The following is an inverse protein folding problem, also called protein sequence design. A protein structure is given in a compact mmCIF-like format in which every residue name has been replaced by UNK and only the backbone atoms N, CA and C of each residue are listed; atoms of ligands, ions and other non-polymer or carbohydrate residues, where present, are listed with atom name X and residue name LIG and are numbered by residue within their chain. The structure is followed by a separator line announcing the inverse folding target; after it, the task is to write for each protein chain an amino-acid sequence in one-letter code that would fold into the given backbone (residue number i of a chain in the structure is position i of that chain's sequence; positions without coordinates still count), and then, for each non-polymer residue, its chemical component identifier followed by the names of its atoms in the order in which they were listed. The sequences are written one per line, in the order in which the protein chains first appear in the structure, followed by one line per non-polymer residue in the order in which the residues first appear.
data_IF_221951652987
#
_entry.id   IF_221951652987
#
_cell.length_a   1.000
_cell.length_b   1.000
_cell.length_c   1.000
_cell.angle_alpha   90.00
_cell.angle_beta   90.00
_cell.angle_gamma   90.00
#
_symmetry.space_group_name_H-M   'P 1'
#
loop_
_entity.id
_entity.type
_entity.pdbx_description
1 polymer ?
#
# COMPACT_ATOMS: atom_id res chain seq x y z
N UNK A 1 -22.12 0.21 -4.90
CA UNK A 1 -22.46 -0.22 -3.21
C UNK A 1 -22.54 0.46 -2.39
N UNK A 2 -24.18 0.12 -2.24
CA UNK A 2 -24.77 1.00 -0.75
C UNK A 2 -23.79 0.27 0.73
N UNK A 3 -23.58 0.34 1.49
CA UNK A 3 -23.59 -0.49 2.73
C UNK A 3 -24.98 -0.55 3.18
N UNK A 4 -25.44 -1.76 3.88
CA UNK A 4 -26.50 -2.38 4.49
C UNK A 4 -26.64 -1.57 5.93
N UNK A 5 -27.86 -0.90 5.96
CA UNK A 5 -28.16 -0.01 7.06
C UNK A 5 -27.96 -0.61 8.81
N UNK A 6 -27.51 -2.04 8.89
CA UNK A 6 -27.90 -2.99 9.53
C UNK A 6 -27.04 -3.70 10.51
N UNK A 7 -25.77 -2.83 10.48
CA UNK A 7 -24.70 -3.17 11.29
C UNK A 7 -24.27 -2.29 12.55
N UNK A 8 -25.27 -3.05 13.74
CA UNK A 8 -25.26 -1.78 15.16
C UNK A 8 -23.46 -1.63 15.44
N UNK A 9 -23.77 -0.84 16.10
CA UNK A 9 -22.62 0.31 16.57
C UNK A 9 -21.18 -0.32 16.82
N UNK A 10 -20.65 -0.02 16.20
CA UNK A 10 -19.54 -1.05 16.06
C UNK A 10 -18.31 0.13 16.68
N UNK A 11 -18.06 -0.78 17.87
CA UNK A 11 -17.24 0.12 18.87
C UNK A 11 -16.04 0.89 18.67
N UNK A 12 -15.90 2.20 18.74
CA UNK A 12 -14.73 3.04 18.64
C UNK A 12 -13.48 2.32 18.37
N UNK A 13 -12.91 1.99 16.93
CA UNK A 13 -11.55 0.91 16.91
C UNK A 13 -10.74 2.24 17.84
N UNK A 14 -10.14 2.47 18.73
CA UNK A 14 -9.05 3.25 19.02
C UNK A 14 -7.68 3.66 18.08
N UNK A 15 -7.85 4.87 17.28
CA UNK A 15 -7.19 5.21 16.36
C UNK A 15 -5.62 5.06 16.94
N UNK A 16 -4.51 4.24 16.00
CA UNK A 16 -3.46 4.31 16.34
C UNK A 16 -2.48 6.11 15.75
N UNK A 17 -2.06 6.09 16.72
CA UNK A 17 -1.15 7.91 16.59
C UNK A 17 0.05 6.61 15.62
N UNK A 18 0.23 7.45 14.60
CA UNK A 18 1.28 7.49 13.40
C UNK A 18 2.20 8.95 13.06
N UNK A 19 2.97 9.07 13.62
CA UNK A 19 4.11 9.87 13.98
C UNK A 19 4.95 10.23 12.56
N UNK A 20 5.05 11.52 11.61
CA UNK A 20 6.37 11.02 10.07
C UNK A 20 6.95 12.19 10.45
N UNK A 21 7.73 12.03 9.82
CA UNK A 21 8.89 13.24 9.57
C UNK A 21 9.27 13.42 7.79
N UNK A 22 7.96 13.01 7.18
CA UNK A 22 8.27 13.22 5.88
C UNK A 22 7.50 14.54 5.43
N UNK A 23 7.15 15.91 4.90
CA UNK A 23 6.52 16.73 4.11
C UNK A 23 5.32 16.18 3.17
N UNK A 24 5.88 15.45 2.38
CA UNK A 24 4.32 14.42 2.13
C UNK A 24 3.41 14.20 2.16
N UNK A 25 3.48 13.49 3.24
CA UNK A 25 2.43 12.83 4.08
C UNK A 25 1.54 14.27 4.38
N UNK A 26 1.93 15.62 4.94
CA UNK A 26 0.76 16.39 5.17
C UNK A 26 0.53 17.07 3.79
N UNK A 27 0.96 16.82 2.48
CA UNK A 27 0.96 17.78 1.06
C UNK A 27 -0.14 16.68 0.73
N UNK A 28 -0.42 15.27 0.96
CA UNK A 28 -1.08 14.86 0.02
C UNK A 28 -2.40 14.70 0.96
N UNK A 29 -3.58 15.15 0.48
CA UNK A 29 -4.66 15.45 1.02
C UNK A 29 -5.59 13.49 1.21
N UNK A 30 -4.93 12.87 0.03
CA UNK A 30 -5.59 11.69 -0.43
C UNK A 30 -5.15 10.76 0.52
N UNK A 31 -3.74 10.42 0.49
CA UNK A 31 -3.09 9.97 1.01
C UNK A 31 -3.29 10.05 3.02
N UNK A 32 -3.78 11.16 3.33
CA UNK A 32 -4.00 11.10 4.89
C UNK A 32 -5.59 10.53 5.01
N UNK A 33 -6.39 10.55 3.95
CA UNK A 33 -7.91 10.21 4.09
C UNK A 33 -7.35 9.17 4.44
N UNK A 34 -6.96 7.87 3.61
CA UNK A 34 -6.60 6.50 3.33
C UNK A 34 -6.04 6.07 4.59
N UNK A 35 -4.63 6.74 5.43
CA UNK A 35 -4.45 6.40 6.50
C UNK A 35 -5.32 6.51 7.67
N UNK A 36 -6.16 7.60 7.90
CA UNK A 36 -7.61 7.61 8.88
C UNK A 36 -8.21 6.66 8.49
N UNK A 37 -8.66 6.47 7.10
CA UNK A 37 -9.74 5.17 7.51
C UNK A 37 -9.10 3.89 7.91
N UNK A 38 -8.00 3.79 7.35
CA UNK A 38 -7.34 2.16 7.47
C UNK A 38 -6.95 2.55 9.69
N UNK A 39 -7.74 3.33 10.37
CA UNK A 39 -7.30 3.77 11.80
C UNK A 39 -6.14 4.08 12.15
N UNK A 40 -5.26 4.96 11.24
CA UNK A 40 -4.38 5.82 12.02
C UNK A 40 -5.15 7.41 11.88
N UNK A 41 -4.17 7.89 13.19
CA UNK A 41 -4.28 9.30 13.34
C UNK A 41 -2.65 9.84 13.24
N UNK A 42 -2.85 10.38 11.64
CA UNK A 42 -1.59 11.20 12.14
C UNK A 42 -0.57 12.49 12.64
N UNK A 43 0.05 12.22 13.22
CA UNK A 43 0.69 13.29 14.35
C UNK A 43 1.86 13.82 14.24
N UNK A 44 2.16 14.68 14.24
CA UNK A 44 3.63 15.84 14.45
C UNK A 44 4.25 15.55 15.74
N UNK A 45 5.19 15.69 15.80
CA UNK A 45 6.12 15.38 17.49
C UNK A 45 6.74 14.40 17.44
N UNK A 46 7.01 13.86 18.63
CA UNK A 46 7.78 13.04 19.39
C UNK A 46 6.96 11.72 19.42
N UNK A 47 7.02 10.38 19.24
CA UNK A 47 6.87 9.11 19.27
C UNK A 47 7.26 8.56 20.73
N UNK A 48 5.93 8.14 21.35
CA UNK A 48 6.02 7.03 22.11
C UNK A 48 6.80 5.60 21.80
N UNK A 49 6.82 4.92 22.87
CA UNK A 49 7.23 3.04 22.52
C UNK A 49 6.26 2.65 21.93
N UNK A 50 4.71 3.29 21.89
CA UNK A 50 3.38 2.17 22.04
C UNK A 50 3.03 3.31 20.51
N UNK A 51 3.57 3.76 19.89
CA UNK A 51 3.37 4.81 18.54
C UNK A 51 3.82 3.89 17.43
N UNK A 52 3.73 5.01 16.31
CA UNK A 52 3.86 4.43 14.83
C UNK A 52 4.78 5.37 14.51
N UNK A 53 5.97 5.16 13.86
CA UNK A 53 6.38 5.93 12.65
C UNK A 53 6.19 5.57 11.19
N UNK A 54 5.66 6.55 10.81
CA UNK A 54 4.87 6.25 9.07
C UNK A 54 6.78 6.73 8.23
N UNK A 55 6.82 5.47 7.97
CA UNK A 55 7.60 5.76 6.50
C UNK A 55 7.00 5.76 5.22
N UNK A 56 8.00 6.12 3.80
CA UNK A 56 7.52 5.80 3.03
C UNK A 56 8.52 4.92 2.03
N UNK A 57 8.16 3.35 2.15
CA UNK A 57 8.90 2.52 1.54
C UNK A 57 10.01 2.38 2.18
N UNK A 58 11.43 2.22 1.34
CA UNK A 58 12.83 1.87 1.68
C UNK A 58 13.26 3.15 1.08
N UNK A 59 12.85 4.83 0.54
CA UNK A 59 13.00 5.81 0.09
C UNK A 59 13.92 6.28 1.04
N UNK A 60 14.88 6.99 0.05
CA UNK A 60 16.63 8.05 1.08
C UNK A 60 15.37 8.80 2.18
N UNK A 61 13.75 9.65 2.16
CA UNK A 61 13.23 9.65 3.03
C UNK A 61 13.12 9.52 4.11
N UNK A 62 13.15 8.00 4.12
CA UNK A 62 12.80 7.18 5.33
C UNK A 62 13.36 7.38 6.47
N UNK A 63 14.76 7.60 6.25
CA UNK A 63 15.82 7.23 6.78
C UNK A 63 15.66 8.27 8.08
N UNK A 64 14.87 9.33 8.20
CA UNK A 64 14.65 10.12 9.39
C UNK A 64 14.06 9.64 10.28
N UNK A 65 12.99 8.98 9.80
CA UNK A 65 11.85 8.23 10.41
C UNK A 65 12.25 6.73 11.37
N UNK A 66 12.94 6.15 10.64
CA UNK A 66 13.61 4.59 11.18
C UNK A 66 14.65 5.29 11.80
N UNK A 67 15.33 6.39 12.12
CA UNK A 67 16.02 6.89 13.15
C UNK A 67 15.64 7.31 14.41
N UNK A 68 14.51 7.93 14.22
CA UNK A 68 13.34 8.21 15.29
C UNK A 68 12.88 7.50 16.15
N UNK A 69 12.23 6.31 15.14
CA UNK A 69 11.63 4.95 15.55
C UNK A 69 12.40 4.22 16.87
N UNK A 70 13.89 3.97 16.15
CA UNK A 70 15.23 2.99 16.83
C UNK A 70 15.42 4.39 18.06
N UNK A 71 15.25 5.00 18.04
CA UNK A 71 15.70 6.20 19.37
C UNK A 71 14.52 6.22 20.48
N UNK A 72 13.17 6.25 20.14
CA UNK A 72 12.38 6.43 20.96
C UNK A 72 11.39 4.43 21.23
N UNK A 73 11.77 3.47 20.44
CA UNK A 73 11.55 2.31 20.77
C UNK A 73 9.92 2.20 19.87
N UNK A 74 9.49 3.32 19.16
CA UNK A 74 8.22 3.17 18.37
C UNK A 74 8.42 1.76 17.08
N UNK A 75 7.63 1.57 16.97
CA UNK A 75 7.46 0.82 15.39
C UNK A 75 7.54 2.05 14.64
N UNK A 76 7.52 0.99 12.97
CA UNK A 76 7.61 1.10 12.04
C UNK A 76 6.54 1.02 11.33
N UNK A 77 5.99 1.85 10.26
CA UNK A 77 4.60 1.55 9.56
C UNK A 77 5.12 1.84 8.27
N UNK A 78 5.79 0.75 7.22
CA UNK A 78 6.03 1.12 5.74
C UNK A 78 4.85 1.22 4.76
N UNK A 79 4.87 2.44 4.21
CA UNK A 79 3.68 2.44 3.60
C UNK A 79 3.88 2.97 1.92
N UNK A 80 3.29 2.07 0.96
CA UNK A 80 3.75 2.32 -0.25
C UNK A 80 2.24 1.89 -1.03
N UNK A 81 2.89 2.04 -2.76
CA UNK A 81 1.65 2.28 -3.40
C UNK A 81 1.20 1.10 -3.35
N UNK A 82 -0.16 1.06 -3.73
CA UNK A 82 -0.69 -0.07 -3.48
C UNK A 82 -0.42 -1.08 -4.79
N UNK A 83 -0.83 -2.10 -5.63
CA UNK A 83 -0.42 -3.39 -6.16
C UNK A 83 -1.49 -2.88 -7.39
N UNK A 84 -2.56 -1.67 -7.47
CA UNK A 84 -3.25 -0.98 -8.72
C UNK A 84 -3.37 0.37 -7.94
N UNK A 85 -2.20 1.28 -8.43
CA UNK A 85 -1.88 2.30 -7.89
C UNK A 85 -3.06 3.39 -8.65
N UNK A 86 -3.02 3.49 -9.89
CA UNK A 86 -3.58 4.76 -10.71
C UNK A 86 -3.60 4.52 -12.11
N UNK A 87 -4.53 5.57 -12.97
CA UNK A 87 -3.75 5.44 -14.13
C UNK A 87 -2.70 5.81 -15.03
N UNK A 88 -2.23 6.96 -14.16
CA UNK A 88 -0.63 6.95 -14.80
C UNK A 88 0.23 7.13 -13.75
N UNK A 89 1.49 7.20 -14.20
CA UNK A 89 2.57 7.20 -12.64
C UNK A 89 2.24 8.32 -11.39
N UNK A 90 2.77 7.98 -10.26
CA UNK A 90 2.90 9.25 -9.33
C UNK A 90 3.74 10.98 -9.76
N UNK A 91 4.66 10.13 -10.38
CA UNK A 91 5.74 11.29 -11.05
C UNK A 91 4.92 12.21 -12.02
N UNK A 92 3.54 11.76 -12.88
CA UNK A 92 2.75 12.67 -13.35
C UNK A 92 1.89 13.33 -12.48
N UNK A 93 2.25 13.19 -11.23
CA UNK A 93 1.28 13.90 -10.76
C UNK A 93 -0.25 13.52 -9.67
N UNK A 94 -1.01 12.07 -10.31
CA UNK A 94 -1.31 11.06 -10.46
C UNK A 94 -1.44 10.33 -8.55
N UNK A 95 -2.43 11.04 -7.40
CA UNK A 95 -2.00 10.15 -6.78
C UNK A 95 -3.07 8.84 -6.60
N UNK A 96 -2.37 7.91 -5.29
CA UNK A 96 -2.51 6.74 -5.40
C UNK A 96 -4.52 6.52 -4.89
N UNK A 97 -4.78 5.50 -5.34
CA UNK A 97 -5.92 4.96 -5.39
C UNK A 97 -5.95 3.86 -3.82
N UNK A 98 -4.88 3.25 -3.88
CA UNK A 98 -4.33 2.30 -3.04
C UNK A 98 -3.16 2.29 -1.82
N UNK A 99 -2.95 1.56 -0.92
CA UNK A 99 -1.52 1.79 -0.33
C UNK A 99 -1.51 0.36 0.37
N UNK A 100 -0.58 0.28 0.60
CA UNK A 100 0.30 -1.03 1.03
C UNK A 100 0.57 -0.55 2.40
N UNK A 101 0.21 -0.82 3.54
CA UNK A 101 0.75 -0.74 5.15
C UNK A 101 1.32 -2.14 5.42
N UNK A 102 2.35 -1.92 6.21
CA UNK A 102 3.14 -2.71 6.53
C UNK A 102 3.89 -2.86 7.70
N UNK A 103 4.17 -3.71 8.41
CA UNK A 103 4.93 -3.48 9.93
C UNK A 103 6.24 -3.99 9.94
N UNK A 104 6.87 -4.47 8.83
CA UNK A 104 7.28 -5.92 9.04
C UNK A 104 8.81 -5.74 8.04
N UNK A 105 8.22 -5.31 6.69
CA UNK A 105 8.92 -4.86 5.71
C UNK A 105 8.45 -4.13 4.46
N UNK A 106 8.88 -4.62 3.53
CA UNK A 106 8.03 -3.81 2.24
C UNK A 106 8.24 -5.30 1.18
N UNK A 107 7.15 -5.36 0.22
CA UNK A 107 7.08 -6.69 -0.82
C UNK A 107 8.21 -6.53 -1.78
N UNK A 108 8.83 -5.88 -1.85
CA UNK A 108 10.16 -5.48 -3.04
C UNK A 108 11.64 -5.60 -2.55
N UNK A 109 11.28 -6.06 -0.71
CA UNK A 109 12.76 -6.12 -0.61
C UNK A 109 13.09 -7.35 0.70
N UNK A 110 13.72 -8.04 -0.43
CA UNK A 110 14.41 -9.57 -0.30
C UNK A 110 14.98 -9.45 1.52
N UNK A 111 15.63 -8.61 1.86
CA UNK A 111 16.22 -8.51 3.30
C UNK A 111 15.59 -9.00 4.62
N UNK A 112 14.56 -8.71 4.38
CA UNK A 112 13.36 -9.05 5.27
C UNK A 112 12.02 -9.51 4.91
N UNK A 113 11.08 -10.35 5.62
CA UNK A 113 9.53 -10.80 5.20
C UNK A 113 8.87 -9.54 5.43
N UNK A 114 7.52 -9.53 4.23
CA UNK A 114 6.73 -8.30 4.79
C UNK A 114 5.66 -9.14 5.33
N UNK A 115 4.77 -8.67 5.83
CA UNK A 115 3.17 -8.32 6.46
C UNK A 115 2.78 -9.38 4.95
N UNK A 116 2.56 -8.91 3.81
CA UNK A 116 1.98 -9.90 3.03
C UNK A 116 2.74 -11.56 2.78
N UNK A 117 4.22 -11.45 2.47
CA UNK A 117 4.57 -12.59 2.66
C UNK A 117 4.60 -13.43 4.05
N UNK A 118 4.75 -13.04 4.61
CA UNK A 118 4.16 -13.32 6.60
C UNK A 118 2.74 -14.14 6.35
N UNK A 119 1.35 -13.10 5.72
CA UNK A 119 0.58 -13.30 5.63
C UNK A 119 0.31 -14.88 4.39
N UNK A 120 1.04 -14.78 3.59
CA UNK A 120 1.39 -16.19 2.67
C UNK A 120 1.33 -17.75 3.16
N UNK A 121 2.28 -17.06 4.48
CA UNK A 121 3.13 -18.14 4.54
C UNK A 121 2.27 -18.92 5.78
N UNK A 122 1.54 -18.12 6.67
CA UNK A 122 1.02 -18.72 7.77
C UNK A 122 -0.51 -18.66 7.65
N UNK A 123 -1.61 -17.75 6.95
CA UNK A 123 -2.88 -18.05 7.36
C UNK A 123 -3.51 -19.21 6.36
N UNK A 124 -3.83 -19.83 6.63
CA UNK A 124 -5.20 -21.14 6.07
C UNK A 124 -5.83 -20.86 5.09
N UNK A 125 -6.11 -19.19 4.24
CA UNK A 125 -6.64 -19.01 3.40
C UNK A 125 -8.05 -19.98 3.01
N UNK A 126 -8.21 -20.78 3.68
CA UNK A 126 -9.88 -21.84 3.74
C UNK A 126 -11.13 -20.50 4.11
N UNK A 127 -11.28 -19.54 4.21
CA UNK A 127 -12.57 -19.06 4.07
C UNK A 127 -13.49 -18.73 2.80
N UNK A 128 -14.18 -19.58 2.87
CA UNK A 128 -14.87 -19.75 0.95
C UNK A 128 -15.54 -17.86 0.71
N UNK A 129 -16.27 -17.29 1.83
CA UNK A 129 -16.39 -15.48 1.38
C UNK A 129 -15.01 -15.14 1.02
N UNK A 130 -13.88 -15.12 1.19
CA UNK A 130 -12.93 -14.44 1.26
C UNK A 130 -12.55 -15.11 -0.30
N UNK A 131 -12.39 -16.37 -0.55
CA UNK A 131 -11.88 -17.07 -1.86
C UNK A 131 -12.69 -16.61 -3.02
N UNK A 132 -14.24 -16.67 -2.72
CA UNK A 132 -15.22 -16.26 -3.36
C UNK A 132 -15.04 -14.35 -4.10
N UNK A 133 -14.31 -13.25 -3.35
CA UNK A 133 -13.84 -12.36 -3.69
C UNK A 133 -13.01 -12.34 -4.19
N UNK A 134 -12.05 -13.33 -3.61
CA UNK A 134 -10.67 -12.97 -4.40
C UNK A 134 -10.78 -13.51 -5.99
N UNK A 135 -11.67 -14.66 -6.28
CA UNK A 135 -12.01 -15.06 -7.58
C UNK A 135 -12.49 -14.09 -8.62
N UNK A 136 -13.21 -13.41 -8.03
CA UNK A 136 -14.49 -12.29 -8.31
C UNK A 136 -13.49 -10.67 -8.53
N UNK A 137 -12.50 -10.35 -7.67
CA UNK A 137 -11.94 -9.49 -8.00
C UNK A 137 -10.63 -10.10 -9.21
N UNK A 138 -10.23 -11.27 -9.29
CA UNK A 138 -9.46 -11.87 -10.21
C UNK A 138 -9.86 -11.42 -11.17
N UNK A 139 -11.26 -12.34 -12.40
CA UNK A 139 -11.97 -11.73 -13.00
C UNK A 139 -11.61 -10.83 -13.45
N UNK A 140 -12.25 -9.66 -12.26
CA UNK A 140 -12.30 -8.42 -12.86
C UNK A 140 -11.39 -7.53 -13.42
N UNK A 141 -10.15 -8.06 -12.79
CA UNK A 141 -8.49 -7.14 -12.88
C UNK A 141 -8.53 -7.65 -14.43
N UNK A 142 -9.22 -8.85 -15.15
CA UNK A 142 -8.71 -9.67 -16.01
C UNK A 142 -9.15 -9.16 -17.07
N UNK A 143 -10.54 -8.67 -16.91
CA UNK A 143 -11.72 -8.43 -17.83
C UNK A 143 -11.56 -7.13 -17.92
N UNK A 144 -11.15 -6.19 -16.98
CA UNK A 144 -10.84 -4.45 -17.16
C UNK A 144 -9.29 -4.24 -17.71
N UNK A 145 -8.73 -5.27 -17.25
CA UNK A 145 -7.21 -4.87 -18.23
C UNK A 145 -6.61 -4.29 -16.84
N UNK A 146 -6.79 -4.48 -15.83
CA UNK A 146 -6.57 -3.07 -14.63
C UNK A 146 -4.36 -4.09 -14.54
N UNK A 147 -4.14 -2.97 -14.56
CA UNK A 147 -2.52 -2.98 -14.04
C UNK A 147 -2.26 -2.14 -13.12
N UNK A 148 -1.01 -2.16 -12.53
CA UNK A 148 -0.72 -1.02 -11.55
C UNK A 148 -0.94 0.46 -12.26
N UNK A 149 -0.57 0.46 -13.53
CA UNK A 149 -0.98 1.97 -13.87
C UNK A 149 -1.93 1.44 -15.40
N UNK A 150 -3.12 2.01 -15.00
CA UNK A 150 -4.20 1.73 -15.95
C UNK A 150 -4.54 2.42 -17.34
N UNK A 151 -3.61 3.49 -17.47
CA UNK A 151 -3.57 4.29 -18.79
C UNK A 151 -3.14 3.06 -19.47
N UNK A 152 -3.72 2.38 -20.45
CA UNK A 152 -3.62 1.54 -21.56
C UNK A 152 -3.99 1.33 -22.46
N UNK A 153 -3.73 1.76 -23.64
CA UNK A 153 -4.99 1.19 -24.97
C UNK A 153 -5.33 -0.44 -25.04
N UNK A 154 -6.02 -0.86 -24.74
CA UNK A 154 -6.51 -2.55 -24.67
C UNK A 154 -6.88 -2.70 -25.95
N UNK A 155 -7.13 -1.65 -26.96
CA UNK A 155 -7.01 -1.96 -28.70
C UNK A 155 -6.25 -1.56 -29.21
N UNK A 156 -4.93 -1.39 -28.83
CA UNK A 156 -3.59 -1.68 -29.97
C UNK A 156 -3.17 -3.11 -29.85
N UNK A 157 -2.90 -3.39 -31.25
CA UNK A 157 -2.79 -5.02 -31.70
C UNK A 157 -1.31 -4.86 -30.91
N UNK A 158 -1.58 -6.64 -30.68
CA UNK A 158 -0.05 -7.41 -30.20
C UNK A 158 0.68 -7.73 -31.13
N UNK A 159 1.75 -7.35 -31.23
CA UNK A 159 2.98 -8.32 -32.32
C UNK A 159 2.61 -9.66 -32.60
N UNK A 160 2.71 -9.65 -33.90
CA UNK A 160 2.67 -10.98 -34.61
C UNK A 160 3.19 -12.35 -33.25
N UNK A 161 3.02 -13.72 -33.44
CA UNK A 161 3.83 -14.37 -32.52
C UNK A 161 4.83 -14.86 -33.60
N UNK A 162 6.09 -15.18 -32.09
CA UNK A 162 7.80 -15.21 -32.50
C UNK A 162 8.27 -14.20 -32.16
N UNK A 163 7.92 -12.83 -31.80
CA UNK A 163 8.52 -12.04 -30.82
C UNK A 163 9.09 -12.11 -29.87
N UNK A 164 10.38 -11.32 -29.60
CA UNK A 164 10.88 -11.56 -28.22
C UNK A 164 10.63 -10.42 -27.37
N UNK A 165 10.12 -10.78 -26.16
CA UNK A 165 10.05 -9.61 -25.13
C UNK A 165 10.82 -9.47 -24.16
N UNK A 166 11.28 -8.17 -24.09
CA UNK A 166 12.66 -8.06 -23.32
C UNK A 166 11.91 -6.73 -22.57
N UNK A 167 12.03 -7.35 -21.15
CA UNK A 167 11.20 -6.81 -19.99
C UNK A 167 12.54 -6.07 -19.47
N UNK A 168 12.15 -4.59 -19.03
CA UNK A 168 13.59 -3.48 -18.34
C UNK A 168 12.68 -2.69 -17.40
N UNK A 169 13.15 -2.50 -16.26
CA UNK A 169 13.00 -1.94 -14.96
C UNK A 169 13.51 -0.34 -15.14
N UNK A 170 12.86 0.97 -14.52
CA UNK A 170 13.18 1.98 -14.97
C UNK A 170 14.43 2.68 -13.66
N UNK A 171 15.20 3.00 -14.71
CA UNK A 171 16.65 3.17 -13.64
C UNK A 171 16.58 3.87 -12.33
N UNK A 172 16.90 3.44 -11.59
CA UNK A 172 16.67 3.56 -10.06
C UNK A 172 15.73 3.26 -9.12
N UNK A 173 14.58 2.51 -10.31
CA UNK A 173 13.76 1.79 -9.18
C UNK A 173 14.28 0.28 -8.43
N UNK A 174 13.57 0.62 -6.99
CA UNK A 174 14.58 -0.49 -6.40
C UNK A 174 14.55 -2.33 -7.13
#
# INVERSE_FOLDING_TARGET
LRPDPGEGAAGVVPRRRLYHFNAGFLRQARLRRMLSLAGYDLRLGWPSPQDLVGVWGCSPYARRGEAVAARTGAGLLRIEDGFLRSLFPGREGAPPLGLVLDRRGVHFDASRPSDLEHLLATHPLDDPALMTRARGCIARLQEAHLTKYSAVDPTLPCPAPGYVLVIDQTRGDA
#
